data_IF_395292582404
#
_entry.id   IF_395292582404
#
_cell.length_a   1.000
_cell.length_b   1.000
_cell.length_c   1.000
_cell.angle_alpha   90.00
_cell.angle_beta   90.00
_cell.angle_gamma   90.00
#
_symmetry.space_group_name_H-M   'P 1'
#
loop_
_entity.id
_entity.type
_entity.pdbx_description
1 polymer ?
#
# COMPACT_ATOMS: atom_id res chain seq x y z
N UNK A 1 -7.03 9.76 -24.30
CA UNK A 1 -7.90 9.34 -23.91
C UNK A 1 -8.35 8.35 -24.38
N UNK A 2 -9.30 7.28 -23.61
CA UNK A 2 -10.37 6.52 -24.75
C UNK A 2 -9.99 5.21 -24.82
N UNK A 3 -9.03 4.53 -24.69
CA UNK A 3 -9.01 2.95 -24.83
C UNK A 3 -9.59 2.40 -23.53
N UNK A 4 -10.46 2.26 -23.12
CA UNK A 4 -10.84 1.05 -22.48
C UNK A 4 -10.53 -0.34 -22.89
N UNK A 5 -9.79 -0.40 -22.17
CA UNK A 5 -9.04 -2.14 -22.00
C UNK A 5 -10.30 -3.02 -20.98
N UNK A 6 -10.36 -4.55 -21.53
CA UNK A 6 -10.76 -5.18 -20.70
C UNK A 6 -10.19 -5.68 -19.49
N UNK A 7 -10.29 -5.68 -18.40
CA UNK A 7 -9.83 -5.89 -16.89
C UNK A 7 -8.86 -6.88 -17.31
N UNK A 8 -8.66 -7.99 -18.31
CA UNK A 8 -7.76 -9.10 -18.46
C UNK A 8 -7.09 -8.54 -18.79
N UNK A 9 -7.05 -7.40 -20.55
CA UNK A 9 -5.61 -7.49 -20.94
C UNK A 9 -5.11 -5.72 -20.08
N UNK A 10 -5.83 -5.59 -19.20
CA UNK A 10 -4.98 -4.30 -18.71
C UNK A 10 -4.05 -5.02 -17.82
N UNK A 11 -4.45 -6.20 -16.97
CA UNK A 11 -2.94 -6.83 -16.66
C UNK A 11 -2.22 -6.92 -17.41
N UNK A 12 -2.62 -8.06 -18.26
CA UNK A 12 -1.54 -8.60 -19.32
C UNK A 12 -0.86 -7.51 -19.99
N UNK A 13 -1.23 -6.29 -20.02
CA UNK A 13 -0.29 -4.79 -20.75
C UNK A 13 0.49 -4.91 -19.56
N UNK A 14 -0.27 -4.35 -18.30
CA UNK A 14 1.11 -4.20 -17.15
C UNK A 14 2.06 -5.04 -17.16
N UNK A 15 1.84 -6.63 -17.40
CA UNK A 15 2.56 -7.47 -16.97
C UNK A 15 3.90 -7.38 -18.03
N UNK A 16 3.86 -7.02 -19.45
CA UNK A 16 4.76 -6.29 -20.55
C UNK A 16 5.35 -4.85 -19.99
N UNK A 17 4.28 -4.48 -19.60
CA UNK A 17 5.12 -3.08 -18.69
C UNK A 17 6.12 -3.19 -18.45
N UNK A 18 5.71 -3.93 -17.01
CA UNK A 18 6.78 -4.34 -15.85
C UNK A 18 8.08 -5.19 -16.36
N UNK A 19 7.65 -5.86 -17.36
CA UNK A 19 8.93 -6.95 -18.20
C UNK A 19 9.74 -6.29 -19.14
N UNK A 20 9.16 -5.28 -19.44
CA UNK A 20 10.03 -4.15 -20.68
C UNK A 20 11.17 -3.29 -19.15
N UNK A 21 10.29 -2.74 -18.11
CA UNK A 21 11.08 -1.81 -17.53
C UNK A 21 11.78 -2.96 -16.96
N UNK A 22 11.66 -3.76 -16.02
CA UNK A 22 12.97 -4.71 -15.68
C UNK A 22 14.37 -4.88 -16.78
N UNK A 23 13.83 -5.52 -17.55
CA UNK A 23 14.56 -5.44 -18.86
C UNK A 23 15.56 -4.12 -19.08
N UNK A 24 15.09 -3.48 -19.21
CA UNK A 24 15.98 -2.18 -19.46
C UNK A 24 16.81 -1.94 -18.54
N UNK A 25 16.33 -1.77 -17.62
CA UNK A 25 16.83 -1.05 -16.27
C UNK A 25 17.98 -2.19 -15.64
N UNK A 26 17.97 -3.28 -16.24
CA UNK A 26 18.96 -4.37 -16.04
C UNK A 26 19.87 -4.75 -16.74
N UNK A 27 19.87 -4.31 -17.93
CA UNK A 27 20.16 -4.54 -19.08
C UNK A 27 21.91 -3.15 -19.44
N UNK A 28 22.75 -4.18 -19.67
CA UNK A 28 23.73 -3.14 -20.28
C UNK A 28 24.05 -3.18 -21.84
N UNK A 29 23.11 -3.52 -22.70
CA UNK A 29 23.11 -3.56 -24.19
C UNK A 29 21.61 -3.05 -23.90
N UNK A 30 21.43 -3.45 -25.52
CA UNK A 30 20.05 -2.97 -25.77
C UNK A 30 19.40 -4.27 -25.77
N UNK A 31 17.65 -3.67 -25.83
CA UNK A 31 16.53 -4.41 -25.20
C UNK A 31 15.70 -4.84 -26.38
N UNK A 32 15.64 -5.85 -26.87
CA UNK A 32 14.37 -6.39 -27.88
C UNK A 32 13.41 -7.54 -27.12
N UNK A 33 11.89 -6.71 -27.44
CA UNK A 33 11.16 -7.47 -27.12
C UNK A 33 9.82 -7.69 -28.19
N UNK A 34 9.02 -8.59 -27.42
CA UNK A 34 8.39 -8.70 -29.03
C UNK A 34 6.83 -9.64 -28.03
N UNK A 35 6.17 -8.84 -27.55
CA UNK A 35 5.04 -9.17 -26.85
C UNK A 35 3.32 -8.67 -27.30
N UNK A 36 1.89 -8.52 -26.65
CA UNK A 36 1.15 -8.83 -27.57
C UNK A 36 1.10 -7.71 -27.92
N UNK A 37 0.90 -5.93 -26.99
CA UNK A 37 1.10 -4.67 -26.92
C UNK A 37 2.30 -4.10 -27.12
N UNK A 38 3.27 -4.40 -26.81
CA UNK A 38 4.75 -3.91 -27.16
C UNK A 38 5.78 -4.72 -27.90
N UNK A 39 6.16 -4.44 -29.01
CA UNK A 39 7.35 -4.53 -29.77
C UNK A 39 8.38 -3.85 -29.83
N UNK A 40 9.67 -4.19 -29.26
CA UNK A 40 10.59 -2.90 -28.92
C UNK A 40 12.01 -3.83 -29.99
N UNK A 41 12.58 -2.55 -30.33
CA UNK A 41 13.88 -3.29 -31.22
C UNK A 41 14.83 -2.81 -30.57
N UNK A 42 15.87 -3.04 -29.75
CA UNK A 42 17.71 -2.53 -29.48
C UNK A 42 17.29 -1.17 -28.93
N UNK A 43 16.04 -1.39 -27.86
CA UNK A 43 15.76 -0.42 -26.87
C UNK A 43 16.78 0.31 -25.97
N UNK A 44 16.87 0.99 -25.52
CA UNK A 44 17.94 1.66 -24.43
C UNK A 44 17.33 2.31 -23.56
N UNK A 45 17.75 2.73 -22.22
CA UNK A 45 17.50 3.80 -21.43
C UNK A 45 18.63 4.38 -21.00
N UNK A 46 18.92 5.84 -20.70
CA UNK A 46 20.14 6.00 -20.26
C UNK A 46 19.01 7.63 -19.53
N UNK A 47 20.18 8.33 -18.15
CA UNK A 47 20.79 7.11 -17.65
C UNK A 47 20.33 5.66 -16.37
N UNK A 48 21.16 4.61 -16.29
CA UNK A 48 20.55 3.33 -15.84
C UNK A 48 20.36 3.91 -14.55
N UNK A 49 19.11 3.50 -13.78
CA UNK A 49 19.10 3.43 -12.00
C UNK A 49 20.67 2.81 -10.90
N UNK A 50 20.59 3.75 -10.58
CA UNK A 50 21.42 3.06 -9.00
C UNK A 50 21.14 2.27 -8.45
N UNK A 51 19.91 1.70 -8.29
CA UNK A 51 19.57 0.65 -7.53
C UNK A 51 19.97 -0.66 -8.72
N UNK A 52 20.31 -1.33 -8.07
CA UNK A 52 20.65 -2.75 -8.68
C UNK A 52 20.07 -4.16 -8.06
N UNK A 53 19.06 -4.93 -8.86
CA UNK A 53 18.89 -5.10 -10.38
C UNK A 53 18.13 -3.86 -10.80
N UNK A 54 17.30 -3.62 -10.25
CA UNK A 54 16.11 -2.19 -10.70
C UNK A 54 15.92 -1.91 -9.42
N UNK A 55 15.53 -0.41 -9.75
CA UNK A 55 14.43 -0.24 -8.54
C UNK A 55 13.46 -0.84 -7.88
N UNK A 56 13.20 -1.12 -6.41
CA UNK A 56 11.94 -2.09 -6.51
C UNK A 56 10.67 -1.67 -6.66
N UNK A 57 9.58 -2.69 -7.15
CA UNK A 57 8.80 -2.66 -7.35
C UNK A 57 7.54 -3.23 -6.58
N UNK A 58 6.72 -1.97 -6.04
CA UNK A 58 5.38 -1.84 -5.58
C UNK A 58 4.33 -1.89 -5.77
N UNK A 59 3.40 -2.98 -6.12
CA UNK A 59 1.89 -3.36 -6.53
C UNK A 59 0.92 -3.39 -5.29
N UNK A 60 0.07 -2.58 -5.71
CA UNK A 60 -1.15 -1.96 -4.61
C UNK A 60 -2.50 -3.02 -5.86
N UNK A 61 -3.30 -4.06 -4.66
CA UNK A 61 -4.66 -4.08 -5.41
C UNK A 61 -5.14 -5.50 -4.26
N UNK A 62 -6.61 -5.85 -4.94
CA UNK A 62 -7.72 -6.51 -3.92
C UNK A 62 -7.90 -7.46 -5.37
N UNK A 63 -7.55 -7.57 -6.09
CA UNK A 63 -7.91 -8.75 -7.13
C UNK A 63 -7.16 -10.14 -6.92
N UNK A 64 -7.71 -11.10 -7.47
CA UNK A 64 -6.74 -12.53 -7.47
C UNK A 64 -5.88 -12.28 -8.56
N UNK A 65 -6.53 -11.43 -9.75
CA UNK A 65 -5.25 -10.97 -10.78
C UNK A 65 -4.05 -9.24 -10.75
N UNK A 66 -4.71 -8.81 -9.56
CA UNK A 66 -3.42 -8.13 -8.79
C UNK A 66 -2.51 -8.57 -8.13
N UNK A 67 -2.80 -9.91 -7.45
CA UNK A 67 -2.28 -11.02 -6.27
C UNK A 67 -1.53 -11.94 -7.23
N UNK A 68 -1.52 -12.24 -8.39
CA UNK A 68 -0.73 -13.09 -9.24
C UNK A 68 0.54 -12.32 -9.83
N UNK A 69 -0.24 -10.84 -10.50
CA UNK A 69 0.81 -10.26 -10.86
C UNK A 69 2.22 -10.26 -9.92
N UNK A 70 1.41 -9.36 -8.78
CA UNK A 70 2.15 -9.40 -7.35
C UNK A 70 3.02 -9.98 -7.45
N UNK A 71 2.67 -11.45 -7.16
CA UNK A 71 3.23 -12.49 -7.35
C UNK A 71 4.93 -12.83 -7.88
N UNK A 72 4.24 -12.68 -9.45
CA UNK A 72 5.61 -12.62 -9.85
C UNK A 72 6.37 -11.63 -10.27
N UNK A 73 5.74 -10.29 -10.03
CA UNK A 73 6.59 -9.59 -10.65
C UNK A 73 7.08 -8.60 -9.17
N UNK A 74 6.19 -8.27 -8.28
CA UNK A 74 6.52 -7.40 -6.96
C UNK A 74 7.56 -7.79 -6.21
N UNK A 75 8.32 -6.59 -5.51
CA UNK A 75 9.24 -6.84 -4.73
C UNK A 75 8.84 -6.26 -3.31
N UNK A 76 7.41 -5.97 -3.19
CA UNK A 76 6.22 -5.56 -2.43
C UNK A 76 5.13 -5.58 -2.90
N UNK A 77 4.14 -6.29 -2.30
CA UNK A 77 2.63 -5.66 -2.29
C UNK A 77 2.18 -5.49 -1.22
N UNK A 78 1.17 -3.96 -1.26
CA UNK A 78 1.13 -2.90 -0.39
C UNK A 78 -0.36 -3.08 -0.61
N UNK A 79 -0.77 -3.48 0.36
CA UNK A 79 -2.11 -3.65 1.62
C UNK A 79 -2.85 -2.22 1.49
N UNK A 80 -4.01 -2.13 1.25
CA UNK A 80 -5.04 -1.31 1.72
C UNK A 80 -5.23 -1.68 3.37
N UNK A 81 -5.15 -1.10 3.99
CA UNK A 81 -5.91 -1.27 4.93
C UNK A 81 -7.00 -2.63 5.51
N UNK A 82 -6.67 -3.19 6.18
CA UNK A 82 -8.11 -3.93 7.46
C UNK A 82 -7.67 -4.85 8.34
N UNK A 83 -7.79 -5.81 8.85
CA UNK A 83 -7.98 -6.00 9.76
C UNK A 83 -6.61 -7.47 9.96
N UNK A 84 -5.74 -7.32 10.89
CA UNK A 84 -4.75 -8.13 11.51
C UNK A 84 -4.69 -9.24 10.74
N UNK A 85 -5.80 -10.28 11.38
CA UNK A 85 -5.95 -11.52 10.70
C UNK A 85 -6.18 -11.56 9.23
N UNK A 86 -7.33 -10.44 8.55
CA UNK A 86 -7.20 -10.85 7.30
C UNK A 86 -5.72 -9.97 6.67
N UNK A 87 -4.66 -10.07 6.53
CA UNK A 87 -4.04 -9.11 6.39
C UNK A 87 -2.97 -10.67 6.20
N UNK A 88 -2.99 -10.95 7.33
CA UNK A 88 -2.25 -12.46 7.29
C UNK A 88 -2.88 -13.15 6.86
N UNK A 89 -3.75 -13.85 6.19
CA UNK A 89 -4.56 -14.96 5.59
C UNK A 89 -4.19 -14.17 3.90
N UNK A 90 -4.47 -12.87 3.62
CA UNK A 90 -3.86 -12.62 2.30
C UNK A 90 -2.50 -12.56 2.11
N UNK A 91 -2.09 -12.03 3.15
CA UNK A 91 0.12 -12.43 3.27
C UNK A 91 0.73 -14.26 2.56
N UNK A 92 -0.02 -15.03 3.49
CA UNK A 92 -0.28 -16.38 3.11
C UNK A 92 -0.73 -16.36 1.69
N UNK A 93 -1.67 -16.39 1.45
CA UNK A 93 -2.44 -16.45 -0.55
C UNK A 93 -0.98 -15.95 -1.25
N UNK A 94 -0.76 -14.92 -1.11
CA UNK A 94 -0.32 -14.16 -1.98
C UNK A 94 1.28 -14.71 -1.78
N UNK A 95 1.95 -15.65 -0.85
CA UNK A 95 2.94 -16.13 -0.68
C UNK A 95 2.98 -17.47 -1.25
N UNK A 96 1.83 -18.40 -1.21
CA UNK A 96 1.27 -19.17 -1.90
C UNK A 96 1.21 -18.84 -3.49
N UNK A 97 0.77 -18.30 -4.27
CA UNK A 97 1.10 -17.78 -5.60
C UNK A 97 2.37 -17.57 -5.74
N UNK A 98 3.37 -16.46 -4.96
CA UNK A 98 4.95 -16.54 -5.35
C UNK A 98 5.85 -17.59 -5.25
N UNK A 99 5.46 -18.63 -4.45
CA UNK A 99 5.92 -20.26 -4.48
C UNK A 99 5.80 -20.60 -6.03
N UNK A 100 4.62 -20.73 -6.56
CA UNK A 100 4.75 -21.02 -7.46
C UNK A 100 5.58 -20.88 -9.05
N UNK A 101 6.16 -19.85 -8.58
CA UNK A 101 7.00 -18.32 -9.29
C UNK A 101 8.68 -18.24 -8.66
N UNK A 102 8.76 -19.27 -7.76
CA UNK A 102 10.27 -19.50 -7.17
C UNK A 102 10.38 -18.37 -6.22
N UNK A 103 9.27 -17.39 -5.85
CA UNK A 103 9.70 -16.44 -5.15
C UNK A 103 8.88 -16.06 -3.58
N UNK A 104 8.55 -17.05 -3.16
CA UNK A 104 7.61 -17.14 -1.93
C UNK A 104 8.88 -16.37 -0.63
N UNK A 105 9.79 -16.85 -1.02
CA UNK A 105 11.14 -15.92 0.37
C UNK A 105 11.08 -14.49 -0.37
N UNK A 106 11.09 -14.28 -1.53
CA UNK A 106 11.66 -13.00 -1.72
C UNK A 106 10.32 -11.59 -2.20
N UNK A 107 9.26 -11.98 -1.62
CA UNK A 107 8.54 -11.20 -2.12
C UNK A 107 7.50 -10.96 -0.21
N UNK A 108 8.23 -9.22 -0.42
CA UNK A 108 7.79 -8.55 0.83
C UNK A 108 6.35 -8.21 1.01
N UNK A 109 5.90 -7.69 2.34
CA UNK A 109 4.76 -7.12 2.62
C UNK A 109 4.65 -5.61 2.74
N UNK A 110 3.52 -4.88 2.50
CA UNK A 110 3.13 -3.64 3.16
C UNK A 110 2.24 -3.20 2.99
N UNK A 111 2.18 -2.13 3.97
CA UNK A 111 0.42 -1.38 3.76
C UNK A 111 0.44 0.15 3.88
N UNK A 112 -0.97 0.26 3.21
CA UNK A 112 -1.43 1.68 2.77
C UNK A 112 -2.35 2.02 3.37
N UNK A 113 -2.12 3.25 4.48
CA UNK A 113 -2.58 3.52 6.05
C UNK A 113 -2.67 5.04 5.54
N UNK A 114 -3.79 5.40 6.20
CA UNK A 114 -3.74 6.67 6.44
C UNK A 114 -3.37 7.22 8.28
N UNK A 115 -2.76 7.89 8.39
CA UNK A 115 -2.24 8.31 10.34
C UNK A 115 -2.71 9.43 10.82
N UNK A 116 -3.31 9.39 11.49
CA UNK A 116 -3.84 10.90 12.60
C UNK A 116 -3.35 10.90 13.99
N UNK A 117 -2.17 11.34 14.15
CA UNK A 117 -1.46 11.59 15.50
C UNK A 117 -1.65 12.70 16.44
N UNK A 118 -1.87 12.71 17.53
CA UNK A 118 -2.07 13.97 18.07
C UNK A 118 -1.30 13.50 19.88
N UNK A 119 -0.97 14.13 20.51
CA UNK A 119 -0.48 14.63 21.94
C UNK A 119 -1.43 13.52 22.69
N UNK A 120 -2.46 13.57 23.00
CA UNK A 120 -3.80 13.25 23.22
C UNK A 120 -4.50 11.81 22.46
N UNK A 121 -4.61 10.81 23.24
CA UNK A 121 -6.01 10.06 22.40
C UNK A 121 -7.39 10.66 21.74
N UNK A 122 -7.52 11.89 22.89
CA UNK A 122 -8.96 12.95 22.94
C UNK A 122 -8.86 13.89 21.88
N UNK A 123 -7.81 14.28 21.71
CA UNK A 123 -7.41 15.08 20.32
C UNK A 123 -7.29 14.67 19.13
N UNK A 124 -7.17 13.69 18.82
CA UNK A 124 -6.97 12.30 17.68
C UNK A 124 -8.46 12.49 17.18
N UNK A 125 -8.90 11.30 18.43
CA UNK A 125 -10.24 11.24 17.80
C UNK A 125 -11.12 12.88 17.26
N UNK A 126 -11.39 13.44 18.56
CA UNK A 126 -11.48 15.11 18.02
C UNK A 126 -11.50 15.64 16.35
N UNK A 127 -9.66 15.45 16.35
CA UNK A 127 -9.23 15.65 15.28
C UNK A 127 -9.96 14.74 13.93
N UNK A 128 -10.53 13.55 14.42
CA UNK A 128 -11.16 12.35 12.96
C UNK A 128 -12.43 12.47 12.95
N UNK A 129 -12.81 12.74 14.00
CA UNK A 129 -14.26 13.23 13.37
C UNK A 129 -14.30 14.44 13.05
N UNK A 130 -13.68 15.44 12.93
CA UNK A 130 -13.38 16.38 12.17
C UNK A 130 -13.79 16.67 11.31
N UNK A 131 -12.84 15.38 10.31
CA UNK A 131 -12.16 15.34 9.14
C UNK A 131 -13.72 15.17 8.64
N UNK A 132 -14.83 14.49 9.31
CA UNK A 132 -15.85 13.95 8.48
C UNK A 132 -17.75 14.52 9.02
N UNK A 133 -17.01 15.77 9.48
CA UNK A 133 -18.43 17.16 10.26
C UNK A 133 -19.60 16.83 9.74
N UNK A 134 -19.00 17.60 8.71
CA UNK A 134 -19.97 18.52 7.65
C UNK A 134 -19.94 17.45 6.29
N UNK A 135 -19.58 15.95 6.24
CA UNK A 135 -20.02 15.29 4.96
C UNK A 135 -21.96 15.02 5.20
N UNK A 136 -22.48 15.01 4.06
CA UNK A 136 -23.59 14.22 3.81
C UNK A 136 -23.88 12.83 3.14
N UNK A 137 -25.20 12.55 3.30
CA UNK A 137 -25.47 11.56 2.63
C UNK A 137 -25.28 11.31 0.83
N UNK A 138 -25.27 12.18 0.52
CA UNK A 138 -25.31 12.34 -0.97
C UNK A 138 -24.26 12.06 -1.18
N UNK A 139 -23.16 12.51 -0.43
CA UNK A 139 -21.56 12.60 -0.76
C UNK A 139 -21.14 11.15 -0.18
N UNK A 140 -22.06 10.47 0.55
CA UNK A 140 -21.09 9.28 0.85
C UNK A 140 -21.73 8.29 -0.54
N UNK A 141 -22.62 8.83 -0.52
CA UNK A 141 -23.15 7.73 -1.46
C UNK A 141 -22.92 7.79 -2.75
N UNK A 142 -22.64 8.86 -3.52
CA UNK A 142 -21.55 9.01 -4.51
C UNK A 142 -20.86 8.46 -4.54
N UNK A 143 -19.87 8.78 -3.38
CA UNK A 143 -18.34 7.88 -3.07
C UNK A 143 -18.57 6.47 -3.38
N UNK A 144 -19.48 6.01 -2.64
CA UNK A 144 -20.04 4.49 -2.87
C UNK A 144 -19.71 3.88 -4.21
N UNK A 145 -21.08 4.41 -4.81
CA UNK A 145 -21.39 4.19 -6.19
C UNK A 145 -20.42 4.59 -6.92
N UNK A 146 -19.69 5.46 -7.25
CA UNK A 146 -18.76 6.29 -8.43
C UNK A 146 -17.19 5.34 -8.29
N UNK A 147 -17.39 4.34 -7.30
CA UNK A 147 -15.93 3.75 -7.18
C UNK A 147 -16.60 2.12 -6.83
N UNK A 148 -17.16 1.66 -6.93
CA UNK A 148 -17.61 0.56 -6.82
C UNK A 148 -17.21 -0.27 -7.70
N UNK A 149 -16.69 0.04 -9.00
CA UNK A 149 -15.50 -1.10 -9.60
C UNK A 149 -14.92 -1.67 -9.03
N UNK A 150 -14.09 -1.24 -8.06
CA UNK A 150 -12.92 -1.67 -7.57
C UNK A 150 -13.08 -2.65 -6.19
N UNK A 151 -12.36 -3.55 -6.14
CA UNK A 151 -12.46 -4.94 -5.01
C UNK A 151 -11.80 -3.86 -3.74
N UNK A 152 -10.97 -3.47 -3.37
CA UNK A 152 -10.20 -2.68 -2.73
C UNK A 152 -11.24 -1.82 -1.86
N UNK A 153 -12.08 -0.71 -3.20
CA UNK A 153 -13.01 0.04 -2.66
C UNK A 153 -14.34 -0.94 -1.78
N UNK A 154 -14.59 -2.03 -2.34
CA UNK A 154 -15.91 -2.66 -1.85
C UNK A 154 -15.36 -3.38 -0.90
N UNK A 155 -14.31 -3.90 -0.25
CA UNK A 155 -13.96 -4.04 0.73
C UNK A 155 -13.48 -3.24 2.38
N UNK A 156 -12.79 -1.75 1.78
CA UNK A 156 -13.29 -0.94 2.71
C UNK A 156 -14.35 -0.70 3.14
N UNK A 157 -15.60 -0.05 1.89
CA UNK A 157 -16.76 -0.16 2.34
C UNK A 157 -17.50 -1.32 3.03
N UNK A 158 -17.22 -2.67 3.02
CA UNK A 158 -17.58 -3.80 3.80
C UNK A 158 -17.24 -3.58 4.86
N UNK A 159 -15.53 -3.39 5.11
CA UNK A 159 -15.35 -3.34 6.22
C UNK A 159 -16.68 -2.22 7.40
N UNK A 160 -16.53 -0.96 6.94
CA UNK A 160 -17.46 -0.13 7.47
C UNK A 160 -18.91 -0.27 7.66
N UNK A 161 -19.41 -1.23 7.24
CA UNK A 161 -20.57 -2.09 7.09
C UNK A 161 -20.90 -3.15 7.99
N UNK A 162 -19.81 -4.14 8.49
CA UNK A 162 -19.82 -4.97 9.38
C UNK A 162 -19.72 -4.57 10.70
N UNK A 163 -18.37 -3.86 10.54
CA UNK A 163 -17.79 -3.48 12.09
C UNK A 163 -17.92 -1.58 12.27
N UNK A 164 -18.61 -0.66 11.58
CA UNK A 164 -19.09 0.39 12.14
C UNK A 164 -17.68 1.26 11.43
N UNK A 165 -16.89 2.40 12.12
CA UNK A 165 -16.07 2.94 12.14
C UNK A 165 -14.56 2.41 12.58
N UNK A 166 -14.77 1.57 13.73
CA UNK A 166 -13.74 1.25 14.14
C UNK A 166 -14.09 -0.50 13.59
N UNK A 167 -12.51 -1.21 13.07
CA UNK A 167 -12.23 -2.63 12.94
C UNK A 167 -11.10 -2.76 13.68
N UNK A 168 -10.73 -2.02 14.80
CA UNK A 168 -9.74 -2.55 15.77
C UNK A 168 -9.58 -1.06 16.68
N UNK A 169 -9.02 -1.15 17.53
CA UNK A 169 -8.85 0.47 18.54
C UNK A 169 -8.72 1.47 17.78
N UNK A 170 -7.78 1.34 16.66
CA UNK A 170 -7.30 2.41 17.07
C UNK A 170 -7.22 2.34 15.17
N UNK A 171 -7.91 1.30 14.70
CA UNK A 171 -8.27 1.64 13.79
C UNK A 171 -9.50 1.60 12.65
N UNK A 172 -9.53 3.16 11.99
CA UNK A 172 -10.72 3.76 11.97
C UNK A 172 -11.07 3.76 10.38
N UNK A 173 -12.49 3.42 10.14
CA UNK A 173 -13.06 3.62 8.64
C UNK A 173 -13.71 5.06 8.33
N UNK A 174 -14.02 5.90 8.89
CA UNK A 174 -14.99 6.94 9.12
C UNK A 174 -14.46 7.92 8.00
N UNK A 175 -13.29 7.99 7.84
CA UNK A 175 -12.68 8.41 6.02
C UNK A 175 -13.25 8.26 4.81
N UNK A 176 -13.79 7.15 4.95
CA UNK A 176 -14.55 6.49 4.02
C UNK A 176 -15.86 7.23 3.26
N UNK A 177 -16.47 7.83 4.13
CA UNK A 177 -17.43 8.80 3.64
C UNK A 177 -16.88 9.64 2.71
N UNK A 178 -15.65 10.40 3.08
CA UNK A 178 -15.31 11.51 2.60
C UNK A 178 -14.47 11.59 1.06
N UNK A 179 -13.41 10.35 1.08
CA UNK A 179 -13.05 9.91 0.14
C UNK A 179 -12.91 8.64 -0.61
N UNK A 180 -12.40 8.04 -1.98
CA UNK A 180 -12.42 6.57 -2.09
C UNK A 180 -10.65 6.46 -1.82
N UNK A 181 -10.79 4.99 -2.27
CA UNK A 181 -9.19 4.57 -1.94
C UNK A 181 -8.92 3.99 -0.46
N UNK A 182 -7.90 3.61 -0.10
CA UNK A 182 -6.88 3.67 1.02
C UNK A 182 -7.37 4.37 2.27
N UNK A 183 -8.80 3.82 2.99
CA UNK A 183 -9.74 4.97 4.09
C UNK A 183 -9.90 4.46 4.87
N UNK A 184 -8.26 3.40 6.03
CA UNK A 184 -8.53 2.81 7.09
C UNK A 184 -7.13 3.80 7.56
N UNK A 185 -7.50 4.56 9.08
CA UNK A 185 -6.66 5.40 9.13
C UNK A 185 -6.32 5.14 10.95
N UNK A 186 -4.88 5.39 10.91
CA UNK A 186 -4.47 4.75 12.39
C UNK A 186 -4.78 6.15 13.28
N UNK A 187 -5.79 6.51 14.26
CA UNK A 187 -5.93 6.99 15.22
C UNK A 187 -5.46 7.10 16.32
N UNK A 188 -4.92 7.88 16.91
CA UNK A 188 -4.66 7.81 18.81
C UNK A 188 -3.55 9.00 19.26
N UNK A 189 -2.89 8.75 19.90
CA UNK A 189 -1.82 9.21 20.62
C UNK A 189 -0.14 8.52 20.10
N UNK A 190 0.87 8.75 20.07
CA UNK A 190 1.90 8.43 19.55
C UNK A 190 1.96 7.06 19.78
N UNK A 191 1.91 6.48 21.33
CA UNK A 191 2.30 4.92 21.51
C UNK A 191 1.24 4.24 21.04
N UNK A 192 -0.48 4.38 21.11
CA UNK A 192 -1.21 3.80 20.15
C UNK A 192 -0.86 3.60 19.41
N UNK A 193 -0.68 4.70 18.06
CA UNK A 193 0.10 4.65 16.62
C UNK A 193 1.03 3.70 16.49
N UNK A 194 2.11 3.85 17.27
CA UNK A 194 2.79 2.35 17.07
C UNK A 194 2.90 1.39 17.18
N UNK A 195 2.18 1.05 18.13
CA UNK A 195 1.55 -0.03 19.00
C UNK A 195 0.53 -0.50 17.92
N UNK A 196 -0.71 0.15 16.81
CA UNK A 196 -1.26 -0.22 16.04
C UNK A 196 0.03 -0.57 14.18
N UNK A 197 0.66 0.35 14.21
CA UNK A 197 1.35 -0.19 13.04
C UNK A 197 2.24 -1.34 13.94
N UNK A 198 2.56 -1.86 14.85
CA UNK A 198 3.36 -2.51 15.21
C UNK A 198 2.46 -4.06 14.98
N UNK A 199 1.24 -4.20 15.08
CA UNK A 199 0.76 -5.33 14.63
C UNK A 199 1.29 -5.88 13.28
N UNK A 200 1.51 -5.12 12.17
CA UNK A 200 1.51 -5.18 11.35
C UNK A 200 2.40 -5.59 11.02
N UNK A 201 4.10 -5.07 11.61
CA UNK A 201 5.27 -5.29 11.62
C UNK A 201 5.40 -6.86 11.88
N UNK A 202 4.53 -7.17 13.25
CA UNK A 202 4.73 -8.30 13.29
C UNK A 202 4.05 -9.74 12.85
N UNK A 203 3.02 -9.06 11.80
CA UNK A 203 2.78 -10.41 10.71
C UNK A 203 3.94 -10.43 9.40
N UNK A 204 4.82 -9.52 9.45
CA UNK A 204 6.10 -9.51 8.72
C UNK A 204 6.08 -8.03 7.49
N UNK A 205 5.11 -7.35 7.70
CA UNK A 205 4.77 -6.38 7.24
C UNK A 205 6.72 -5.53 7.16
N UNK A 206 7.35 -4.97 5.99
CA UNK A 206 8.30 -3.83 6.28
C UNK A 206 8.02 -2.85 5.45
N UNK A 207 7.26 -2.59 4.91
CA UNK A 207 6.98 -1.56 4.12
C UNK A 207 5.66 -0.69 4.59
N UNK A 208 5.53 0.40 4.71
CA UNK A 208 4.33 1.46 4.91
C UNK A 208 4.03 2.86 4.23
N UNK A 209 3.45 2.80 3.53
CA UNK A 209 2.83 4.14 3.03
C UNK A 209 2.12 4.59 3.41
N UNK A 210 2.51 5.67 4.38
CA UNK A 210 1.62 6.62 5.14
C UNK A 210 1.15 7.71 4.61
N UNK A 211 -0.27 8.13 4.76
CA UNK A 211 -0.16 9.97 4.77
C UNK A 211 -1.34 10.31 5.93
N UNK A 212 -1.42 11.57 5.69
CA UNK A 212 -2.47 11.89 6.73
C UNK A 212 -3.20 13.68 6.25
N UNK A 213 -3.56 14.30 7.52
CA UNK A 213 -4.89 15.66 7.09
C UNK A 213 -4.06 16.60 7.97
N UNK A 214 -2.99 17.43 7.51
CA UNK A 214 -2.57 17.84 6.29
C UNK A 214 -1.31 16.96 6.38
N UNK A 215 -0.65 16.44 5.47
CA UNK A 215 0.15 15.52 4.75
C UNK A 215 1.84 15.74 5.59
N UNK A 216 2.29 17.32 4.99
CA UNK A 216 3.60 17.64 5.84
C UNK A 216 3.44 18.00 7.50
N UNK A 217 2.45 18.03 7.87
CA UNK A 217 2.29 18.10 9.14
C UNK A 217 2.25 16.40 10.20
N UNK A 218 1.25 15.45 9.19
CA UNK A 218 1.28 14.50 10.01
C UNK A 218 2.73 13.74 9.65
N UNK A 219 3.36 14.00 8.76
CA UNK A 219 4.62 13.08 8.31
C UNK A 219 5.78 13.82 9.38
N UNK A 220 5.48 14.95 9.72
CA UNK A 220 6.46 15.61 10.83
C UNK A 220 5.72 15.19 12.30
N UNK A 221 5.22 14.92 12.40
CA UNK A 221 4.67 13.96 14.22
C UNK A 221 4.71 12.51 13.82
N UNK A 222 4.88 12.05 12.72
CA UNK A 222 5.22 11.02 12.51
C UNK A 222 6.35 10.50 12.12
N UNK A 223 7.76 11.30 12.31
CA UNK A 223 9.19 11.36 11.89
C UNK A 223 9.65 11.60 13.21
N UNK A 224 8.31 12.78 14.51
CA UNK A 224 9.21 13.04 15.90
C UNK A 224 8.43 12.01 17.03
N UNK A 225 7.55 11.91 16.64
CA UNK A 225 6.67 11.29 17.83
C UNK A 225 6.31 9.42 17.57
N UNK A 226 6.25 8.64 16.61
CA UNK A 226 5.67 7.14 16.29
C UNK A 226 7.23 6.46 16.03
N UNK A 227 7.71 7.10 14.83
CA UNK A 227 8.83 6.32 14.11
C UNK A 227 9.74 6.25 15.38
N UNK A 228 10.40 6.98 16.25
CA UNK A 228 11.70 6.52 17.38
C UNK A 228 10.97 5.26 18.20
N UNK A 229 9.68 5.47 18.41
CA UNK A 229 9.13 4.40 19.24
C UNK A 229 9.15 2.52 18.38
N UNK A 230 8.67 3.23 16.93
CA UNK A 230 8.32 1.74 16.69
C UNK A 230 10.13 1.28 15.81
N UNK A 231 11.04 1.95 15.84
CA UNK A 231 12.64 1.73 15.86
C UNK A 231 13.11 1.33 16.94
N UNK A 232 12.70 1.61 18.28
CA UNK A 232 13.53 1.14 19.65
C UNK A 232 12.36 -0.08 19.59
N UNK A 233 11.27 -0.58 19.45
CA UNK A 233 10.97 -2.19 19.45
C UNK A 233 11.27 -3.09 18.40
N UNK A 234 11.32 -2.42 17.32
CA UNK A 234 12.41 -2.98 16.01
C UNK A 234 13.71 -3.11 16.24
N UNK A 235 14.53 -2.78 17.22
CA UNK A 235 16.05 -2.96 17.37
C UNK A 235 16.42 -4.19 16.86
N UNK A 236 17.68 -4.73 15.61
CA UNK A 236 18.18 -6.04 15.36
C UNK A 236 17.23 -6.36 14.67
N UNK A 237 15.74 -6.09 14.09
CA UNK A 237 14.99 -6.85 13.06
C UNK A 237 15.05 -5.73 12.03
N UNK A 238 15.97 -4.88 11.51
CA UNK A 238 15.91 -4.17 10.78
C UNK A 238 16.61 -4.63 9.98
N UNK A 239 16.87 -4.66 8.53
CA UNK A 239 17.55 -5.17 7.45
C UNK A 239 18.96 -4.37 7.22
N UNK A 240 20.14 -4.32 7.79
CA UNK A 240 21.22 -3.47 7.72
C UNK A 240 20.84 -2.48 6.24
N UNK A 241 20.84 -1.49 6.35
CA UNK A 241 20.67 -0.69 4.68
C UNK A 241 19.33 -0.17 4.71
N UNK A 242 18.81 0.32 5.96
CA UNK A 242 17.90 1.45 5.85
C UNK A 242 18.01 2.62 7.15
N UNK A 243 19.19 2.99 7.11
CA UNK A 243 19.96 3.82 7.77
C UNK A 243 19.72 5.03 6.61
N UNK A 244 18.48 5.86 6.76
CA UNK A 244 18.34 6.92 5.99
C UNK A 244 19.69 8.06 6.19
N UNK A 245 20.79 8.29 5.82
CA UNK A 245 21.61 9.37 5.88
C UNK A 245 20.51 10.35 6.15
N UNK A 246 20.90 11.24 7.68
CA UNK A 246 20.18 12.59 7.69
C UNK A 246 21.21 13.54 6.85
N UNK A 247 20.44 14.60 6.53
CA UNK A 247 21.14 15.82 5.57
C UNK A 247 22.05 15.90 6.45
#
# INVERSE_FOLDING_TARGET
>A
EGIVLAKEDRYALMEEDVSIMKALWSSAGPVDFDGRFHTLKGARISPQPLQKPYPRFYLGGGSAEAWELSAKHSDVHLFWGDTPTRIAENMATIRGMAARHGRAETIGFGMRLQILCRETEAEAWDAAHELVRDVTEAQTRFIRTHYAGSAANQRVQQLAREHGDLIGPHLWTGVTRVRPGAGIVVVGNPLQCAETLQQFIDLGCSSFCLSGYLHDEEAMRFARWVRPLLAERNQGRMPAGVTGAAP
#
